data_IF_194007754751
#
_entry.id   IF_194007754751
#
_cell.length_a   1.000
_cell.length_b   1.000
_cell.length_c   1.000
_cell.angle_alpha   90.00
_cell.angle_beta   90.00
_cell.angle_gamma   90.00
#
_symmetry.space_group_name_H-M   'P 1'
#
loop_
_entity.id
_entity.type
_entity.pdbx_description
1 polymer ?
#
# COMPACT_ATOMS: atom_id res chain seq x y z
N UNK A 1 -18.91 7.35 -2.38
CA UNK A 1 -19.75 5.77 -2.55
C UNK A 1 -20.77 5.66 -3.35
N UNK A 2 -21.77 6.84 -2.87
CA UNK A 2 -23.11 6.82 -3.77
C UNK A 2 -22.98 6.78 -5.23
N UNK A 3 -21.91 7.43 -5.72
CA UNK A 3 -21.77 7.36 -7.12
C UNK A 3 -21.07 5.89 -7.48
N UNK A 4 -20.61 4.79 -6.66
CA UNK A 4 -20.36 4.19 -7.46
C UNK A 4 -20.94 2.76 -7.43
N UNK A 5 -21.43 2.75 -6.40
CA UNK A 5 -22.89 1.84 -5.65
C UNK A 5 -24.08 1.83 -7.08
N UNK A 6 -23.99 2.87 -7.93
CA UNK A 6 -25.25 2.87 -8.76
C UNK A 6 -25.42 1.90 -10.01
N UNK A 7 -24.18 1.62 -9.91
CA UNK A 7 -23.67 0.41 -10.89
C UNK A 7 -23.38 -0.88 -10.61
N UNK A 8 -23.88 -1.12 -9.24
CA UNK A 8 -23.29 -2.25 -8.81
C UNK A 8 -22.11 -2.07 -8.29
N UNK A 9 -21.99 -2.51 -7.22
CA UNK A 9 -20.69 -2.49 -6.32
C UNK A 9 -19.68 -3.82 -7.24
N UNK A 10 -18.02 -2.75 -7.80
CA UNK A 10 -17.56 -3.70 -8.89
C UNK A 10 -16.78 -5.22 -8.23
N UNK A 11 -17.70 -6.40 -8.70
CA UNK A 11 -16.98 -7.69 -8.38
C UNK A 11 -15.67 -7.63 -8.10
N UNK A 12 -15.21 -7.25 -7.26
CA UNK A 12 -13.22 -7.98 -6.61
C UNK A 12 -13.12 -9.10 -7.15
N UNK A 13 -12.42 -8.73 -8.43
CA UNK A 13 -11.55 -9.42 -8.90
C UNK A 13 -10.30 -9.69 -7.64
N UNK A 14 -10.10 -11.07 -7.69
CA UNK A 14 -8.99 -11.21 -6.69
C UNK A 14 -7.41 -10.71 -7.24
N UNK A 15 -7.03 -9.31 -6.41
CA UNK A 15 -5.77 -8.74 -6.14
C UNK A 15 -4.65 -9.88 -6.52
N UNK A 16 -3.37 -9.72 -7.66
CA UNK A 16 -2.30 -10.40 -7.80
C UNK A 16 -1.65 -9.77 -5.88
N UNK A 17 -1.37 -10.29 -5.55
CA UNK A 17 -0.29 -10.19 -4.15
C UNK A 17 0.91 -10.58 -4.17
N UNK A 18 1.83 -9.57 -4.61
CA UNK A 18 3.25 -9.71 -5.13
C UNK A 18 4.24 -9.49 -3.55
N UNK A 19 4.85 -10.54 -2.97
CA UNK A 19 5.83 -10.39 -1.72
C UNK A 19 7.21 -10.53 -2.41
N UNK A 20 7.84 -9.12 -2.45
CA UNK A 20 9.35 -8.89 -2.00
C UNK A 20 10.08 -9.55 -1.26
N UNK A 21 10.90 -9.84 -1.52
CA UNK A 21 11.83 -10.94 -0.77
C UNK A 21 13.34 -10.17 -0.35
N UNK A 22 13.39 -9.28 -1.65
CA UNK A 22 14.70 -8.63 -1.12
C UNK A 22 14.85 -7.07 -1.28
N UNK A 23 16.08 -6.49 -0.52
CA UNK A 23 15.78 -5.02 -0.60
C UNK A 23 16.17 -4.24 -2.30
N UNK A 24 16.62 -5.23 -2.97
CA UNK A 24 16.70 -4.64 -4.08
C UNK A 24 15.36 -4.89 -4.95
N UNK A 25 14.53 -6.06 -4.99
CA UNK A 25 13.22 -5.77 -5.74
C UNK A 25 12.45 -4.74 -5.10
N UNK A 26 12.68 -4.25 -3.89
CA UNK A 26 11.61 -3.31 -2.93
C UNK A 26 12.56 -2.08 -3.76
N UNK A 27 13.23 -1.65 -3.67
CA UNK A 27 13.71 -0.57 -4.19
C UNK A 27 13.53 -0.17 -5.57
N UNK A 28 13.03 -1.10 -6.50
CA UNK A 28 12.98 -0.85 -8.17
C UNK A 28 11.40 -0.61 -8.20
N UNK A 29 10.62 -1.39 -7.17
CA UNK A 29 8.82 -1.60 -7.23
C UNK A 29 8.88 -0.24 -6.22
N UNK A 30 9.71 0.57 -5.42
CA UNK A 30 9.27 1.82 -5.34
C UNK A 30 9.72 2.69 -6.53
N UNK A 31 10.05 2.68 -7.32
CA UNK A 31 10.33 3.91 -8.57
C UNK A 31 8.88 3.61 -9.15
N UNK A 32 8.32 2.54 -9.05
CA UNK A 32 7.06 2.93 -10.02
C UNK A 32 5.94 2.46 -9.07
N UNK A 33 5.87 2.82 -8.13
CA UNK A 33 4.30 2.89 -7.08
C UNK A 33 4.19 4.52 -6.97
N UNK A 34 2.38 4.77 -6.74
CA UNK A 34 2.67 5.96 -6.83
C UNK A 34 2.60 6.69 -4.96
N UNK A 35 2.56 5.24 -4.03
CA UNK A 35 2.15 5.49 -2.56
C UNK A 35 2.21 4.15 -2.15
N UNK A 36 3.30 4.35 -0.54
CA UNK A 36 3.55 3.49 -0.19
C UNK A 36 2.90 3.59 1.05
N UNK A 37 2.01 2.76 1.78
CA UNK A 37 1.28 2.65 2.72
C UNK A 37 2.02 1.85 3.57
N UNK A 38 2.30 2.46 5.59
CA UNK A 38 2.92 1.57 6.52
C UNK A 38 1.44 1.56 7.28
N UNK A 39 1.15 -0.12 7.43
CA UNK A 39 0.07 -0.35 8.19
C UNK A 39 0.64 -0.87 9.83
N UNK A 40 2.48 -0.83 10.26
CA UNK A 40 2.52 -0.55 11.53
C UNK A 40 1.88 0.55 12.23
N UNK A 41 1.78 -0.06 13.56
CA UNK A 41 1.27 1.35 14.60
C UNK A 41 2.14 2.32 14.78
N UNK A 42 1.36 3.34 15.05
CA UNK A 42 1.88 4.89 15.11
C UNK A 42 3.45 4.91 15.87
N UNK A 43 3.71 4.22 17.04
CA UNK A 43 4.56 4.25 17.77
C UNK A 43 5.92 3.67 16.97
N UNK A 44 6.23 2.69 16.17
CA UNK A 44 6.61 2.06 15.88
C UNK A 44 7.14 2.73 14.03
N UNK A 45 5.82 3.59 13.51
CA UNK A 45 6.17 4.24 12.91
C UNK A 45 6.84 5.85 13.15
N UNK A 46 6.48 6.35 13.88
CA UNK A 46 7.77 7.59 14.19
C UNK A 46 8.98 7.24 15.02
N UNK A 47 9.59 6.13 15.48
CA UNK A 47 10.42 5.32 15.86
C UNK A 47 11.74 5.10 14.55
N UNK A 48 10.70 5.43 13.18
CA UNK A 48 11.91 5.21 11.79
C UNK A 48 10.78 4.58 11.05
N UNK A 49 10.24 5.37 10.05
CA UNK A 49 9.79 5.14 8.45
C UNK A 49 10.61 5.50 7.39
N UNK A 50 9.89 4.65 6.85
CA UNK A 50 10.71 5.03 4.99
C UNK A 50 10.01 6.66 4.66
N UNK A 51 10.89 7.12 3.85
CA UNK A 51 10.76 8.34 3.27
C UNK A 51 9.66 7.93 2.15
N UNK A 52 8.19 9.31 2.45
CA UNK A 52 7.28 9.12 1.10
C UNK A 52 6.10 8.04 1.90
N UNK A 53 6.57 7.13 2.63
CA UNK A 53 5.08 6.44 3.22
C UNK A 53 4.32 7.38 3.87
N UNK A 54 2.99 7.03 4.13
CA UNK A 54 2.01 7.50 4.98
C UNK A 54 1.42 6.17 5.92
N UNK A 55 1.64 6.00 7.16
CA UNK A 55 1.03 5.46 8.31
C UNK A 55 -0.67 5.43 8.26
N UNK A 56 -1.18 3.94 8.05
CA UNK A 56 -2.41 3.60 8.33
C UNK A 56 -2.66 2.30 8.93
N UNK A 57 -2.30 2.58 10.02
CA UNK A 57 -2.59 1.47 11.48
C UNK A 57 -4.25 0.86 11.11
#
# INVERSE_FOLDING_TARGET
MKNLNKYDPPIHKKREVFANKTIEEFQEVMISVQQIVDIRDVESFASGHMEKSINIP
#
